data_IF_335192919635
#
_entry.id   IF_335192919635
#
_cell.length_a   1.000
_cell.length_b   1.000
_cell.length_c   1.000
_cell.angle_alpha   90.00
_cell.angle_beta   90.00
_cell.angle_gamma   90.00
#
_symmetry.space_group_name_H-M   'P 1'
#
loop_
_entity.id
_entity.type
_entity.pdbx_description
1 polymer ?
#
# COMPACT_ATOMS: atom_id res chain seq x y z
N UNK A 1 -9.37 25.26 -28.23
CA UNK A 1 -9.20 23.69 -28.11
C UNK A 1 -9.48 23.46 -27.24
N UNK A 2 -8.48 23.64 -25.96
CA UNK A 2 -8.81 23.49 -24.68
C UNK A 2 -9.85 23.26 -23.91
N UNK A 3 -10.39 24.28 -23.77
CA UNK A 3 -12.34 24.73 -23.48
C UNK A 3 -12.88 22.94 -23.36
N UNK A 4 -13.06 22.55 -24.58
CA UNK A 4 -13.62 21.77 -24.89
C UNK A 4 -13.21 19.92 -24.24
N UNK A 5 -12.27 20.16 -24.22
CA UNK A 5 -11.85 19.12 -23.48
C UNK A 5 -11.58 18.99 -22.19
N UNK A 6 -11.19 20.37 -21.16
CA UNK A 6 -12.00 20.27 -19.95
C UNK A 6 -13.04 20.32 -19.79
N UNK A 7 -14.08 20.83 -20.13
CA UNK A 7 -15.27 20.69 -20.10
C UNK A 7 -16.17 19.20 -20.37
N UNK A 8 -15.23 18.25 -21.33
CA UNK A 8 -15.69 16.97 -21.63
C UNK A 8 -14.96 16.00 -20.26
N UNK A 9 -13.87 16.48 -19.66
CA UNK A 9 -13.28 15.55 -18.79
C UNK A 9 -14.44 16.09 -17.01
N UNK A 10 -15.08 17.53 -17.14
CA UNK A 10 -15.65 17.40 -15.88
C UNK A 10 -17.01 16.65 -16.10
N UNK A 11 -17.79 16.68 -17.22
CA UNK A 11 -18.63 15.83 -17.16
C UNK A 11 -18.51 14.27 -17.07
N UNK A 12 -17.26 13.75 -17.32
CA UNK A 12 -16.85 12.43 -17.28
C UNK A 12 -16.71 12.05 -15.46
N UNK A 13 -15.92 12.78 -14.91
CA UNK A 13 -15.63 12.72 -13.55
C UNK A 13 -17.40 12.76 -12.67
N UNK A 14 -17.83 13.73 -12.87
CA UNK A 14 -19.14 13.97 -12.37
C UNK A 14 -19.77 13.07 -12.39
N UNK A 15 -20.09 12.25 -13.79
CA UNK A 15 -20.93 10.99 -14.06
C UNK A 15 -20.17 10.10 -13.00
N UNK A 16 -18.66 10.19 -13.58
CA UNK A 16 -18.20 8.58 -12.20
C UNK A 16 -18.86 8.55 -10.86
N UNK A 17 -18.39 10.42 -10.12
CA UNK A 17 -18.75 10.35 -9.10
C UNK A 17 -20.19 9.85 -8.46
N UNK A 18 -21.01 10.23 -9.85
CA UNK A 18 -22.32 10.18 -9.47
C UNK A 18 -22.66 8.29 -9.40
N UNK A 19 -21.82 7.82 -10.23
CA UNK A 19 -21.62 5.89 -9.91
C UNK A 19 -21.08 5.78 -8.54
N UNK A 20 -20.09 6.25 -8.43
CA UNK A 20 -19.64 6.01 -7.34
C UNK A 20 -20.07 6.05 -5.83
N UNK A 21 -21.41 7.60 -5.80
CA UNK A 21 -22.05 7.81 -4.98
C UNK A 21 -23.19 6.91 -4.70
N UNK A 22 -24.02 6.18 -5.97
CA UNK A 22 -24.91 5.23 -6.14
C UNK A 22 -24.54 3.70 -5.27
N UNK A 23 -23.14 3.22 -5.50
CA UNK A 23 -22.95 2.02 -5.17
C UNK A 23 -22.87 2.14 -3.38
N UNK A 24 -22.05 3.37 -3.00
CA UNK A 24 -21.59 3.61 -2.04
C UNK A 24 -23.26 3.71 -0.69
N UNK A 25 -23.97 3.91 -1.75
CA UNK A 25 -25.32 4.12 -0.95
C UNK A 25 -26.15 2.46 -0.53
N UNK A 26 -25.36 1.86 -1.70
CA UNK A 26 -25.71 0.84 -1.74
C UNK A 26 -25.72 -0.09 -0.38
N UNK A 27 -24.08 -0.07 -0.81
CA UNK A 27 -23.15 -0.60 0.14
C UNK A 27 -23.55 -0.14 1.76
N UNK A 28 -23.97 0.87 2.04
CA UNK A 28 -24.48 1.22 3.38
C UNK A 28 -25.90 0.74 3.92
N UNK A 29 -26.49 0.88 2.75
CA UNK A 29 -27.99 -0.02 3.44
C UNK A 29 -27.26 -1.45 3.43
N UNK A 30 -26.87 -2.22 2.48
CA UNK A 30 -26.65 -3.95 2.88
C UNK A 30 -26.06 -3.94 4.63
N UNK A 31 -24.73 -3.21 4.69
CA UNK A 31 -24.22 -2.75 5.89
C UNK A 31 -25.10 -2.65 7.31
N UNK A 32 -26.42 -1.80 7.07
CA UNK A 32 -27.34 -1.51 8.32
C UNK A 32 -27.56 -2.86 9.09
N UNK A 33 -27.35 -2.44 10.07
CA UNK A 33 -27.97 -3.58 11.64
C UNK A 33 -29.80 -3.54 11.47
N UNK A 34 -30.15 -2.48 10.81
CA UNK A 34 -31.44 -2.74 10.55
C UNK A 34 -31.96 -3.12 9.23
N UNK A 35 -32.90 -4.43 9.96
CA UNK A 35 -33.32 -5.42 8.95
C UNK A 35 -34.17 -4.61 7.71
N UNK A 36 -35.28 -3.98 8.12
CA UNK A 36 -35.36 -3.30 7.12
C UNK A 36 -34.85 -2.33 6.32
N UNK A 37 -33.28 -1.52 6.23
CA UNK A 37 -32.69 -0.75 5.64
C UNK A 37 -31.91 -2.31 5.02
N UNK A 38 -31.73 -3.01 5.46
CA UNK A 38 -30.60 -4.53 4.94
C UNK A 38 -31.38 -4.77 3.80
N UNK A 39 -32.45 -5.26 3.96
CA UNK A 39 -33.46 -5.51 3.12
C UNK A 39 -33.31 -4.38 1.96
N UNK A 40 -33.83 -3.69 2.49
CA UNK A 40 -33.77 -2.60 0.82
C UNK A 40 -32.78 -2.40 0.13
N UNK A 41 -31.68 -2.59 0.76
CA UNK A 41 -30.38 -2.57 0.12
C UNK A 41 -30.25 -3.68 -0.93
N UNK A 42 -30.78 -4.77 -0.29
CA UNK A 42 -30.31 -6.24 -1.10
C UNK A 42 -31.22 -5.85 -2.39
N UNK A 43 -32.28 -5.24 -2.46
CA UNK A 43 -33.42 -5.03 -3.66
C UNK A 43 -32.86 -3.84 -4.29
N UNK A 44 -31.91 -3.16 -4.04
CA UNK A 44 -31.61 -2.17 -4.62
C UNK A 44 -30.31 -2.56 -5.39
N UNK A 45 -29.63 -3.56 -4.79
CA UNK A 45 -28.39 -3.87 -5.26
C UNK A 45 -28.99 -5.11 -6.35
N UNK A 46 -29.64 -5.95 -6.75
CA UNK A 46 -29.97 -6.70 -7.52
C UNK A 46 -30.49 -6.23 -8.63
N UNK A 47 -31.40 -4.93 -8.34
CA UNK A 47 -32.08 -3.88 -9.25
C UNK A 47 -30.43 -3.27 -10.41
N UNK A 48 -29.58 -3.12 -9.88
CA UNK A 48 -28.28 -2.71 -9.99
C UNK A 48 -27.85 -3.66 -10.96
N UNK A 49 -27.39 -4.75 -10.54
CA UNK A 49 -26.95 -5.70 -11.32
C UNK A 49 -28.00 -6.03 -12.43
N UNK A 50 -29.08 -6.15 -12.38
CA UNK A 50 -29.56 -6.92 -13.76
C UNK A 50 -29.91 -5.30 -14.70
N UNK A 51 -29.68 -4.62 -14.29
CA UNK A 51 -29.71 -3.12 -15.05
C UNK A 51 -28.42 -2.89 -15.98
N UNK A 52 -27.25 -3.11 -14.70
CA UNK A 52 -26.14 -3.33 -15.92
C UNK A 52 -25.39 -4.27 -17.03
N UNK A 53 -26.52 -5.26 -17.56
CA UNK A 53 -26.61 -6.18 -18.34
C UNK A 53 -25.30 -7.00 -18.31
N UNK A 54 -24.54 -6.76 -17.53
CA UNK A 54 -23.97 -7.91 -16.69
C UNK A 54 -24.51 -9.15 -16.75
N UNK A 55 -25.11 -9.97 -17.27
CA UNK A 55 -25.73 -11.49 -17.07
C UNK A 55 -24.04 -12.16 -16.03
N UNK A 56 -24.69 -11.79 -14.69
CA UNK A 56 -23.59 -12.71 -13.72
C UNK A 56 -23.58 -14.10 -14.51
N UNK A 57 -22.57 -14.98 -14.41
CA UNK A 57 -22.92 -16.10 -14.62
C UNK A 57 -23.02 -17.19 -13.91
N UNK A 58 -24.23 -17.58 -14.57
CA UNK A 58 -25.34 -18.23 -13.25
C UNK A 58 -24.98 -19.18 -13.03
N UNK A 59 -23.68 -19.76 -13.47
CA UNK A 59 -22.86 -21.05 -13.30
C UNK A 59 -21.19 -20.66 -13.63
N UNK A 60 -20.73 -20.15 -13.05
CA UNK A 60 -19.64 -20.36 -12.80
C UNK A 60 -18.71 -21.84 -12.32
N UNK A 61 -18.83 -22.74 -13.45
CA UNK A 61 -18.32 -24.48 -12.86
C UNK A 61 -16.67 -23.95 -12.86
N UNK A 62 -16.30 -24.76 -12.27
CA UNK A 62 -14.86 -24.89 -11.79
C UNK A 62 -13.89 -25.21 -13.41
N UNK A 63 -15.09 -26.63 -13.91
CA UNK A 63 -14.63 -27.17 -14.87
C UNK A 63 -14.36 -25.58 -16.28
N UNK A 64 -15.43 -24.18 -16.04
CA UNK A 64 -15.28 -23.69 -17.62
C UNK A 64 -14.49 -22.58 -16.62
N UNK A 65 -13.65 -22.57 -15.60
CA UNK A 65 -12.59 -21.48 -15.51
C UNK A 65 -11.04 -22.37 -16.19
N UNK A 66 -11.49 -21.97 -17.74
CA UNK A 66 -9.82 -21.72 -17.58
C UNK A 66 -8.57 -20.97 -17.30
N UNK A 67 -7.82 -21.65 -16.35
CA UNK A 67 -6.86 -20.37 -15.49
C UNK A 67 -5.21 -20.80 -16.60
N UNK A 68 -5.43 -20.04 -17.61
CA UNK A 68 -3.99 -20.08 -18.16
C UNK A 68 -2.84 -19.66 -17.63
N UNK A 69 -1.61 -20.40 -17.02
CA UNK A 69 -0.67 -20.37 -16.43
C UNK A 69 0.29 -19.28 -17.74
N UNK A 70 0.48 -17.80 -16.97
CA UNK A 70 1.19 -16.87 -17.42
C UNK A 70 2.50 -16.95 -17.63
N UNK A 71 3.34 -17.46 -16.93
CA UNK A 71 4.22 -17.29 -16.62
C UNK A 71 4.60 -17.96 -15.03
N UNK A 72 5.13 -19.09 -15.04
CA UNK A 72 6.02 -20.39 -14.03
C UNK A 72 7.19 -19.60 -13.46
N UNK A 73 7.12 -19.14 -12.41
CA UNK A 73 8.51 -18.76 -12.03
C UNK A 73 9.28 -19.24 -10.93
N UNK A 74 8.47 -20.52 -10.43
CA UNK A 74 9.20 -21.38 -9.45
C UNK A 74 10.80 -22.27 -10.06
N UNK A 75 11.77 -21.50 -9.35
CA UNK A 75 12.99 -22.03 -9.45
C UNK A 75 13.77 -23.11 -8.17
N UNK A 76 14.01 -23.97 -8.18
CA UNK A 76 13.77 -24.60 -7.45
C UNK A 76 15.61 -24.54 -7.08
N UNK A 77 16.37 -23.67 -5.92
CA UNK A 77 17.56 -23.53 -5.75
C UNK A 77 18.23 -25.10 -5.20
N UNK A 78 18.51 -25.55 -7.00
CA UNK A 78 19.53 -27.25 -6.58
C UNK A 78 20.64 -26.71 -5.62
N UNK A 79 21.45 -25.47 -5.75
CA UNK A 79 22.64 -25.92 -4.84
C UNK A 79 21.98 -25.56 -3.41
N UNK A 80 21.50 -25.22 -2.79
CA UNK A 80 20.89 -25.91 -1.21
C UNK A 80 21.10 -27.05 -0.88
N UNK A 81 20.94 -27.73 -1.90
CA UNK A 81 20.95 -29.27 -1.77
C UNK A 81 22.44 -29.66 -1.93
N UNK A 82 23.40 -29.28 -2.91
CA UNK A 82 24.79 -29.52 -2.86
C UNK A 82 26.05 -29.48 -1.78
N UNK A 83 25.47 -28.43 -0.90
CA UNK A 83 26.04 -28.34 0.03
C UNK A 83 26.38 -29.70 1.38
N UNK A 84 26.96 -30.36 1.38
CA UNK A 84 27.71 -30.98 1.98
C UNK A 84 27.65 -30.45 3.47
N UNK A 85 26.42 -29.39 3.85
CA UNK A 85 26.72 -28.49 4.62
C UNK A 85 27.24 -29.01 6.12
N UNK A 86 28.87 -29.15 5.87
CA UNK A 86 29.19 -29.54 7.62
C UNK A 86 29.36 -28.19 8.40
N UNK A 87 28.48 -28.02 9.42
CA UNK A 87 28.15 -27.80 10.49
C UNK A 87 29.26 -26.68 10.95
N UNK A 88 30.44 -27.53 11.11
CA UNK A 88 31.62 -26.55 11.46
C UNK A 88 32.54 -26.36 10.46
N UNK A 89 32.36 -25.71 9.64
CA UNK A 89 32.37 -24.69 8.42
C UNK A 89 33.04 -23.26 8.73
N UNK A 90 31.78 -23.09 9.41
CA UNK A 90 32.42 -21.76 10.27
C UNK A 90 32.15 -21.50 11.97
N UNK A 91 33.50 -21.37 12.18
CA UNK A 91 34.10 -21.28 13.25
C UNK A 91 32.85 -20.34 14.19
N UNK A 92 32.24 -20.66 15.50
CA UNK A 92 31.85 -20.11 16.37
C UNK A 92 32.06 -18.41 16.30
N UNK A 93 33.35 -18.29 16.44
CA UNK A 93 34.18 -16.88 16.62
C UNK A 93 33.90 -16.07 15.54
N UNK A 94 34.10 -16.81 14.38
CA UNK A 94 34.26 -15.85 13.07
C UNK A 94 32.55 -15.28 12.93
N UNK A 95 31.38 -16.21 13.20
CA UNK A 95 29.89 -15.83 13.13
C UNK A 95 29.83 -15.10 14.22
N UNK A 96 30.14 -14.70 15.58
CA UNK A 96 29.74 -13.99 16.59
C UNK A 96 30.29 -12.73 16.01
N UNK A 97 32.12 -12.39 15.64
CA UNK A 97 32.44 -11.44 14.96
C UNK A 97 31.54 -10.88 14.05
N UNK A 98 30.94 -11.74 13.27
CA UNK A 98 30.41 -10.42 11.49
C UNK A 98 29.22 -10.28 12.57
N UNK A 99 28.94 -11.29 13.72
CA UNK A 99 27.16 -10.65 14.30
C UNK A 99 27.15 -8.93 15.21
N UNK A 100 28.73 -8.94 15.47
CA UNK A 100 29.19 -8.25 16.68
C UNK A 100 28.81 -6.80 15.44
N UNK A 101 30.04 -7.08 13.86
CA UNK A 101 30.45 -6.06 13.33
C UNK A 101 28.59 -5.37 12.81
N UNK A 102 27.75 -6.59 12.07
CA UNK A 102 26.78 -5.50 11.78
C UNK A 102 25.64 -4.96 12.51
N UNK A 103 25.86 -5.61 14.25
CA UNK A 103 24.99 -5.04 15.10
C UNK A 103 25.77 -3.41 15.67
N UNK A 104 26.99 -3.35 15.39
CA UNK A 104 27.79 -2.33 15.81
C UNK A 104 27.08 -1.14 14.69
N UNK A 105 27.42 -1.31 13.40
CA UNK A 105 27.00 -0.88 11.81
C UNK A 105 25.46 -0.22 11.99
N UNK A 106 24.29 -1.10 12.75
CA UNK A 106 23.31 -0.97 12.42
C UNK A 106 23.22 0.30 13.75
N UNK A 107 23.76 0.12 14.71
CA UNK A 107 23.88 1.09 16.04
C UNK A 107 24.18 2.70 15.22
N UNK A 108 25.16 2.16 14.65
CA UNK A 108 26.44 3.83 14.00
C UNK A 108 25.05 4.17 13.23
N UNK A 109 24.46 3.41 12.43
CA UNK A 109 23.46 3.90 11.00
C UNK A 109 22.33 4.73 11.89
N UNK A 110 21.56 4.25 13.02
CA UNK A 110 20.89 4.67 13.65
C UNK A 110 21.08 6.46 14.39
N UNK A 111 22.74 5.95 15.07
CA UNK A 111 23.14 7.75 15.01
C UNK A 111 23.49 8.61 14.38
N UNK A 112 23.46 8.47 13.23
CA UNK A 112 23.80 9.21 12.40
C UNK A 112 22.65 9.06 11.90
N UNK A 113 21.84 8.82 11.41
CA UNK A 113 20.32 9.04 10.83
C UNK A 113 19.80 10.14 11.92
N UNK A 114 19.27 9.40 13.15
CA UNK A 114 19.21 10.65 14.57
C UNK A 114 19.83 11.82 14.64
N UNK A 115 20.82 12.08 14.46
CA UNK A 115 21.59 12.98 14.70
C UNK A 115 21.08 14.16 13.11
N UNK A 116 21.03 13.53 12.26
CA UNK A 116 20.35 14.16 10.81
C UNK A 116 19.09 14.65 11.22
N UNK A 117 18.16 13.63 11.82
CA UNK A 117 16.91 14.36 11.89
C UNK A 117 16.50 15.44 12.91
N UNK A 118 17.41 15.24 13.97
CA UNK A 118 17.13 16.13 15.37
C UNK A 118 18.17 17.87 14.30
N UNK A 119 18.99 17.56 13.90
CA UNK A 119 19.53 18.90 13.07
C UNK A 119 18.07 19.52 12.39
N UNK A 120 17.54 18.88 11.15
CA UNK A 120 16.66 19.54 10.71
C UNK A 120 15.05 19.91 11.05
N UNK A 121 14.98 18.59 12.28
CA UNK A 121 13.90 19.31 13.18
C UNK A 121 14.61 20.40 14.15
N UNK A 122 15.63 20.68 14.08
CA UNK A 122 15.94 21.96 15.10
C UNK A 122 16.12 23.24 14.15
N UNK A 123 16.10 23.27 12.51
CA UNK A 123 16.60 23.84 11.68
C UNK A 123 15.24 24.36 11.33
N UNK A 124 13.90 23.43 11.01
CA UNK A 124 12.31 23.63 10.95
C UNK A 124 12.06 24.41 11.99
N UNK A 125 12.30 24.27 13.29
CA UNK A 125 11.42 25.17 14.30
C UNK A 125 12.20 26.46 14.30
N UNK A 126 13.44 26.78 14.02
CA UNK A 126 14.08 27.84 13.83
C UNK A 126 13.31 28.98 13.10
N UNK A 127 13.04 28.03 11.61
CA UNK A 127 12.30 28.51 10.56
C UNK A 127 10.92 28.55 10.85
N UNK A 128 10.43 27.90 11.18
CA UNK A 128 8.82 28.33 11.91
C UNK A 128 8.61 29.59 13.01
N UNK A 129 9.50 30.05 13.88
CA UNK A 129 9.56 31.01 14.77
C UNK A 129 9.46 32.08 14.01
N UNK A 130 10.62 32.06 12.59
CA UNK A 130 10.89 33.15 12.03
C UNK A 130 9.88 33.68 11.03
N UNK A 131 9.14 32.63 11.16
CA UNK A 131 7.62 32.98 10.04
C UNK A 131 7.71 32.61 8.67
N UNK A 132 9.26 31.94 8.47
CA UNK A 132 9.47 31.49 7.23
C UNK A 132 9.24 29.97 6.80
N UNK A 133 7.62 30.27 6.66
CA UNK A 133 6.82 28.58 7.09
C UNK A 133 7.03 27.85 5.65
N UNK A 134 7.44 28.25 4.13
CA UNK A 134 7.80 27.43 3.52
C UNK A 134 9.12 26.46 3.49
N UNK A 135 9.97 26.83 4.07
CA UNK A 135 11.42 26.55 4.43
C UNK A 135 11.18 25.58 5.72
N UNK A 136 10.33 25.95 6.52
CA UNK A 136 10.29 25.07 7.78
C UNK A 136 9.06 23.84 6.89
N UNK A 137 8.19 24.14 5.98
CA UNK A 137 8.04 23.03 5.61
C UNK A 137 8.73 21.85 4.38
N UNK A 138 9.50 22.51 4.11
CA UNK A 138 10.75 21.89 3.52
C UNK A 138 11.17 21.00 4.34
N UNK A 139 12.11 21.73 5.33
CA UNK A 139 13.13 20.42 6.46
C UNK A 139 12.47 19.67 6.90
N UNK A 140 10.99 19.96 7.56
CA UNK A 140 9.91 19.14 7.90
C UNK A 140 9.39 17.76 6.71
N UNK A 141 9.19 18.02 5.71
CA UNK A 141 9.03 17.31 4.30
C UNK A 141 10.56 16.06 4.45
N UNK A 142 11.42 16.62 4.58
CA UNK A 142 12.94 16.01 4.45
C UNK A 142 13.11 15.30 5.88
N UNK A 143 12.57 15.23 6.84
CA UNK A 143 12.57 14.25 7.34
C UNK A 143 12.12 13.09 7.19
N UNK A 144 12.52 12.35 7.06
CA UNK A 144 11.87 10.80 7.17
C UNK A 144 11.26 10.05 8.53
N UNK A 145 9.88 10.60 9.23
CA UNK A 145 9.77 10.14 10.32
C UNK A 145 9.22 8.73 10.80
N UNK A 146 9.85 8.32 9.46
CA UNK A 146 9.31 6.34 9.18
C UNK A 146 10.71 5.10 10.00
N UNK A 147 11.86 6.19 9.66
CA UNK A 147 12.74 5.80 10.16
C UNK A 147 13.31 5.20 11.83
N UNK A 148 11.86 6.13 12.37
CA UNK A 148 11.85 6.55 14.24
C UNK A 148 11.59 5.02 14.61
N UNK A 149 10.63 4.11 13.99
CA UNK A 149 9.68 3.10 14.62
C UNK A 149 10.40 1.52 14.17
N UNK A 150 11.40 1.68 13.12
CA UNK A 150 12.21 -0.12 13.25
C UNK A 150 13.62 0.24 13.43
#
# INVERSE_FOLDING_TARGET
MSDFKQERVDVEFDNFMYRVHEVNSIVKKLASKDKILNHMGTLEADKFLKDSGKKLPEDISEDDIQVQIKTDKSVINHEAFRREDNPETMSQEQFMKQVEKDANQRFQDRQIKKEKCETLKTQAVKAFRRGEFEKALSCYNKVDFKEYII
#
